data_IF_270521922954
#
_entry.id   IF_270521922954
#
_cell.length_a   1.000
_cell.length_b   1.000
_cell.length_c   1.000
_cell.angle_alpha   90.00
_cell.angle_beta   90.00
_cell.angle_gamma   90.00
#
_symmetry.space_group_name_H-M   'P 1'
#
loop_
_entity.id
_entity.type
_entity.pdbx_description
1 polymer ?
#
# COMPACT_ATOMS: atom_id res chain seq x y z
N UNK A 1 -73.11 -11.29 32.13
CA UNK A 1 -71.41 -10.83 32.79
C UNK A 1 -70.11 -11.15 31.71
N UNK A 2 -69.64 -10.42 31.59
CA UNK A 2 -67.96 -10.29 31.14
C UNK A 2 -68.12 -10.84 29.91
N UNK A 3 -67.85 -10.05 28.91
CA UNK A 3 -66.69 -10.10 27.66
C UNK A 3 -65.24 -10.14 27.84
N UNK A 4 -64.73 -10.99 26.99
CA UNK A 4 -63.40 -10.59 26.98
C UNK A 4 -62.86 -11.48 26.39
N UNK A 5 -62.25 -11.68 25.16
CA UNK A 5 -61.66 -12.67 24.09
C UNK A 5 -59.79 -12.18 24.13
N UNK A 6 -59.06 -12.61 24.54
CA UNK A 6 -57.60 -12.14 24.96
C UNK A 6 -57.05 -12.55 23.19
N UNK A 7 -56.65 -11.32 22.36
CA UNK A 7 -56.21 -11.09 20.95
C UNK A 7 -54.80 -10.82 21.48
N UNK A 8 -53.60 -11.86 21.50
CA UNK A 8 -52.32 -11.46 21.77
C UNK A 8 -51.39 -12.47 20.68
N UNK A 9 -51.33 -12.90 20.21
CA UNK A 9 -50.85 -13.66 18.94
C UNK A 9 -49.84 -12.96 18.05
N UNK A 10 -49.97 -12.43 17.65
CA UNK A 10 -48.88 -11.91 16.06
C UNK A 10 -47.82 -10.71 16.28
N UNK A 11 -47.61 -10.14 17.24
CA UNK A 11 -46.79 -8.75 17.39
C UNK A 11 -45.37 -9.08 17.92
N UNK A 12 -45.55 -9.94 17.96
CA UNK A 12 -44.15 -10.69 18.89
C UNK A 12 -43.40 -11.19 17.70
N UNK A 13 -43.88 -11.55 16.73
CA UNK A 13 -43.27 -12.24 15.74
C UNK A 13 -42.28 -10.97 14.96
N UNK A 14 -42.97 -10.22 14.23
CA UNK A 14 -42.74 -8.84 13.06
C UNK A 14 -41.44 -8.52 14.19
N UNK A 15 -41.88 -8.03 15.23
CA UNK A 15 -40.91 -6.96 16.27
C UNK A 15 -39.44 -7.89 16.14
N UNK A 16 -39.55 -9.63 16.64
CA UNK A 16 -38.44 -10.19 16.59
C UNK A 16 -37.51 -10.31 14.89
N UNK A 17 -38.17 -10.65 14.15
CA UNK A 17 -37.23 -10.69 12.70
C UNK A 17 -37.08 -8.91 12.65
N UNK A 18 -37.55 -7.82 12.49
CA UNK A 18 -37.16 -6.84 12.20
C UNK A 18 -35.85 -6.41 13.14
N UNK A 19 -35.68 -7.16 14.85
CA UNK A 19 -34.64 -6.97 15.55
C UNK A 19 -33.36 -7.78 15.11
N UNK A 20 -33.91 -8.87 14.50
CA UNK A 20 -32.54 -9.84 14.02
C UNK A 20 -32.03 -9.32 12.56
N UNK A 21 -32.94 -8.48 11.87
CA UNK A 21 -32.72 -7.64 10.44
C UNK A 21 -31.84 -6.80 11.02
N UNK A 22 -31.66 -6.13 11.75
CA UNK A 22 -31.11 -4.52 12.24
C UNK A 22 -29.83 -5.15 12.53
N UNK A 23 -30.01 -6.49 14.06
CA UNK A 23 -28.14 -6.73 14.52
C UNK A 23 -27.51 -7.06 13.18
N UNK A 24 -27.63 -8.16 12.09
CA UNK A 24 -26.98 -8.33 11.28
C UNK A 24 -26.79 -7.50 10.16
N UNK A 25 -27.60 -6.09 9.68
CA UNK A 25 -27.28 -4.93 9.50
C UNK A 25 -25.72 -4.47 9.87
N UNK A 26 -25.78 -4.34 11.21
CA UNK A 26 -24.80 -3.67 11.90
C UNK A 26 -23.91 -4.59 12.00
N UNK A 27 -23.84 -6.19 12.26
CA UNK A 27 -22.81 -6.57 12.46
C UNK A 27 -22.32 -6.51 10.86
N UNK A 28 -22.68 -6.46 10.08
CA UNK A 28 -21.96 -7.03 8.60
C UNK A 28 -21.26 -5.12 8.52
N UNK A 29 -21.85 -4.39 8.81
CA UNK A 29 -21.55 -2.98 8.90
C UNK A 29 -20.34 -2.65 9.67
N UNK A 30 -20.04 -3.63 10.62
CA UNK A 30 -19.08 -3.47 11.71
C UNK A 30 -17.71 -4.27 10.92
N UNK A 31 -18.40 -5.56 10.67
CA UNK A 31 -17.14 -6.10 10.38
C UNK A 31 -16.34 -5.59 8.77
N UNK A 32 -17.33 -4.92 7.92
CA UNK A 32 -16.65 -3.71 6.77
C UNK A 32 -15.56 -2.91 7.37
N UNK A 33 -15.83 -2.33 8.38
CA UNK A 33 -14.82 -1.15 9.01
C UNK A 33 -14.19 -1.92 9.60
N UNK A 34 -14.20 -3.01 10.36
CA UNK A 34 -13.24 -3.51 10.63
C UNK A 34 -11.85 -4.30 9.95
N UNK A 35 -12.42 -4.66 8.43
CA UNK A 35 -12.08 -4.77 7.56
C UNK A 35 -10.71 -3.84 7.08
N UNK A 36 -12.18 -2.49 6.51
CA UNK A 36 -11.10 -1.67 6.24
C UNK A 36 -9.83 -1.44 7.15
N UNK A 37 -10.28 -0.78 8.33
CA UNK A 37 -9.34 -0.83 9.50
C UNK A 37 -7.78 -2.03 9.27
N UNK A 38 -8.49 -3.18 9.52
CA UNK A 38 -6.95 -3.96 9.28
C UNK A 38 -6.28 -3.80 7.90
N UNK A 39 -6.82 -3.54 6.68
CA UNK A 39 -6.04 -3.10 5.71
C UNK A 39 -5.38 -1.83 5.93
N UNK A 40 -5.72 -0.97 6.50
CA UNK A 40 -5.03 0.39 6.39
C UNK A 40 -3.69 0.20 7.56
N UNK A 41 -4.11 -0.83 8.93
CA UNK A 41 -3.26 -1.53 9.62
C UNK A 41 -1.91 -1.70 9.23
N UNK A 42 -2.73 -3.12 8.37
CA UNK A 42 -1.76 -3.85 7.61
C UNK A 42 -0.41 -2.94 6.23
N UNK A 43 -0.99 -1.98 5.78
CA UNK A 43 -0.38 -1.25 4.80
C UNK A 43 0.62 -0.61 5.79
N UNK A 44 0.19 0.23 6.83
CA UNK A 44 1.06 1.05 7.09
C UNK A 44 2.35 0.35 8.47
N UNK A 45 1.64 -1.13 8.46
CA UNK A 45 3.12 -1.94 8.84
C UNK A 45 3.82 -2.39 8.17
N UNK A 46 3.63 -2.67 7.13
CA UNK A 46 4.68 -3.08 5.85
C UNK A 46 5.13 -1.78 5.33
N UNK A 47 5.03 -0.23 5.10
CA UNK A 47 5.41 0.92 4.69
C UNK A 47 6.43 1.14 6.40
N UNK A 48 6.04 1.00 7.48
CA UNK A 48 7.37 0.97 8.43
C UNK A 48 8.42 0.07 8.51
N UNK A 49 7.57 -1.34 7.91
CA UNK A 49 9.04 -2.10 7.85
C UNK A 49 9.98 -1.98 6.87
N UNK A 50 9.56 -1.39 5.45
CA UNK A 50 10.48 -1.14 4.80
C UNK A 50 10.70 0.24 5.39
N UNK A 51 10.72 1.29 6.16
CA UNK A 51 11.45 2.62 6.18
C UNK A 51 12.34 2.10 7.42
N UNK A 52 12.20 0.62 8.01
CA UNK A 52 13.01 0.58 8.66
C UNK A 52 14.49 -0.13 8.59
N UNK A 53 14.30 -0.73 6.78
CA UNK A 53 15.21 -1.16 6.52
C UNK A 53 16.02 -0.14 5.80
N UNK A 54 15.32 0.83 4.72
CA UNK A 54 15.88 2.12 4.71
C UNK A 54 16.78 2.41 5.02
N UNK A 55 16.31 2.70 6.85
CA UNK A 55 17.59 3.48 7.62
C UNK A 55 18.53 2.76 8.28
N UNK A 56 18.35 1.55 8.38
CA UNK A 56 19.02 0.36 8.88
C UNK A 56 20.87 0.38 7.76
N UNK A 57 20.17 0.44 6.25
CA UNK A 57 20.98 0.08 5.45
C UNK A 57 21.58 0.97 4.41
N UNK A 58 20.67 2.55 4.84
CA UNK A 58 21.16 3.52 4.24
C UNK A 58 22.90 3.81 4.24
N UNK A 59 23.17 4.15 2.88
CA UNK A 59 25.04 4.53 2.97
C UNK A 59 24.81 5.80 2.47
N UNK A 60 25.78 6.58 3.53
CA UNK A 60 25.94 7.98 3.65
C UNK A 60 26.92 8.15 2.61
N UNK A 61 25.81 9.13 1.83
CA UNK A 61 26.55 9.92 -0.02
C UNK A 61 26.81 11.04 0.09
N UNK A 62 28.01 11.64 1.08
CA UNK A 62 28.08 12.81 1.17
C UNK A 62 29.63 12.88 0.02
N UNK A 63 29.15 13.97 -1.06
CA UNK A 63 30.14 13.92 -2.31
C UNK A 63 29.36 15.40 -2.74
N UNK A 64 30.13 15.54 -4.17
CA UNK A 64 30.50 16.37 -4.96
C UNK A 64 29.76 16.37 -6.08
N UNK A 65 29.87 14.75 -6.93
CA UNK A 65 28.90 14.92 -8.16
C UNK A 65 27.70 14.85 -7.66
N UNK A 66 26.95 15.41 -8.88
CA UNK A 66 25.71 15.31 -8.62
C UNK A 66 25.16 13.96 -9.80
N UNK A 67 24.29 13.28 -9.37
CA UNK A 67 23.87 12.17 -9.60
C UNK A 67 22.31 12.34 -10.12
N UNK A 68 21.83 13.02 -11.66
CA UNK A 68 20.34 12.95 -11.99
C UNK A 68 19.54 11.67 -11.95
N UNK A 69 17.98 11.61 -11.69
CA UNK A 69 17.15 10.79 -11.51
C UNK A 69 15.83 11.16 -11.98
N UNK A 70 15.15 10.64 -12.14
CA UNK A 70 13.62 10.72 -11.69
C UNK A 70 12.91 10.29 -11.30
N UNK A 71 12.07 10.87 -10.12
CA UNK A 71 10.99 10.80 -9.36
C UNK A 71 9.95 10.91 -10.12
N UNK A 72 8.74 10.02 -11.06
CA UNK A 72 7.68 10.61 -11.75
C UNK A 72 7.89 11.28 -13.19
N UNK A 73 7.84 12.49 -12.67
CA UNK A 73 7.78 13.24 -13.76
C UNK A 73 8.66 14.17 -13.92
N UNK A 74 9.44 13.92 -12.71
CA UNK A 74 10.71 15.82 -12.54
C UNK A 74 12.09 14.57 -11.84
N UNK A 75 12.87 15.40 -13.11
CA UNK A 75 14.11 14.84 -12.66
C UNK A 75 14.57 15.68 -11.46
N UNK A 76 15.36 15.05 -10.73
CA UNK A 76 15.78 15.60 -9.13
C UNK A 76 17.38 15.47 -9.24
N UNK A 77 18.27 15.63 -8.56
CA UNK A 77 19.08 15.45 -8.25
C UNK A 77 20.06 15.02 -7.06
N UNK A 78 20.42 13.77 -6.76
CA UNK A 78 21.81 14.09 -5.57
C UNK A 78 23.11 14.17 -5.89
N UNK A 79 23.59 14.92 -4.55
CA UNK A 79 24.94 14.90 -4.61
C UNK A 79 25.56 13.85 -3.89
N UNK A 80 26.34 13.27 -4.23
CA UNK A 80 26.38 11.93 -3.98
C UNK A 80 28.77 11.45 -4.13
N UNK A 81 29.05 10.85 -3.59
CA UNK A 81 30.75 10.39 -3.72
C UNK A 81 30.83 9.83 -4.66
N UNK A 82 31.55 10.23 -6.14
CA UNK A 82 32.20 9.26 -6.91
C UNK A 82 32.39 7.67 -7.29
N UNK A 83 32.44 7.23 -5.81
CA UNK A 83 31.98 6.11 -5.88
C UNK A 83 30.61 5.11 -5.58
N UNK A 84 29.77 5.96 -5.20
CA UNK A 84 28.47 5.74 -5.11
C UNK A 84 27.57 5.89 -6.61
N UNK A 85 28.44 7.32 -7.14
CA UNK A 85 28.20 7.31 -8.43
C UNK A 85 28.08 6.35 -9.69
N UNK A 86 29.67 5.78 -9.19
CA UNK A 86 29.76 4.47 -9.74
C UNK A 86 29.27 2.93 -9.40
N UNK A 87 28.62 3.14 -8.50
CA UNK A 87 27.62 1.74 -7.85
C UNK A 87 26.13 2.14 -8.40
N UNK A 88 26.05 3.26 -8.22
CA UNK A 88 24.65 3.66 -8.86
C UNK A 88 24.63 3.42 -10.33
N UNK A 89 25.62 3.67 -11.46
CA UNK A 89 25.62 3.47 -12.77
C UNK A 89 25.24 2.15 -12.68
N UNK A 90 26.23 1.41 -12.23
CA UNK A 90 26.64 -0.06 -12.25
C UNK A 90 25.45 -0.68 -11.93
N UNK A 91 24.38 -0.49 -11.28
CA UNK A 91 23.19 -1.08 -10.37
C UNK A 91 23.67 -1.80 -9.19
N UNK A 92 24.46 -1.48 -8.80
CA UNK A 92 25.00 -2.04 -7.41
C UNK A 92 24.28 -1.33 -6.10
N UNK A 93 24.02 -0.08 -6.06
CA UNK A 93 22.90 0.97 -5.40
C UNK A 93 22.34 1.58 -5.70
N UNK A 94 21.01 1.77 -4.98
CA UNK A 94 19.83 1.82 -5.84
C UNK A 94 19.58 3.21 -4.53
N UNK A 95 18.61 4.61 -5.10
CA UNK A 95 17.48 5.45 -4.88
C UNK A 95 16.29 5.08 -4.18
N UNK A 96 16.42 5.01 -2.89
CA UNK A 96 14.90 5.28 -1.80
C UNK A 96 14.31 6.33 -1.34
N UNK A 97 12.96 6.71 -1.92
CA UNK A 97 12.42 7.57 -1.11
C UNK A 97 12.15 7.22 -0.02
N UNK A 98 12.18 7.89 1.35
CA UNK A 98 11.60 8.01 2.51
C UNK A 98 11.03 9.53 2.57
N UNK A 99 9.93 9.38 3.35
CA UNK A 99 8.91 10.52 3.16
C UNK A 99 9.44 11.76 2.30
N UNK A 100 10.41 12.46 2.63
CA UNK A 100 10.42 13.75 1.57
C UNK A 100 12.20 13.89 1.16
N UNK A 101 13.03 12.44 1.99
CA UNK A 101 14.28 12.55 1.43
C UNK A 101 14.76 11.51 0.52
N UNK A 102 15.77 11.84 0.07
CA UNK A 102 16.39 10.67 -1.09
C UNK A 102 17.54 9.83 -0.14
N UNK A 103 17.12 8.48 -0.20
CA UNK A 103 18.26 7.69 0.20
C UNK A 103 19.16 6.48 -0.54
N UNK A 104 20.37 6.13 -0.09
CA UNK A 104 21.15 5.60 -0.84
C UNK A 104 20.99 4.11 -0.36
N UNK A 105 20.63 3.07 -0.96
CA UNK A 105 20.63 1.87 -0.28
C UNK A 105 21.10 0.57 -1.50
N UNK A 106 21.89 -0.62 -0.53
CA UNK A 106 22.21 -1.25 -1.89
C UNK A 106 21.35 -2.25 -3.00
N UNK A 107 21.83 -2.36 -3.97
CA UNK A 107 20.87 -3.05 -4.56
C UNK A 107 19.88 -4.54 -3.91
N UNK A 108 20.71 -4.95 -2.93
CA UNK A 108 20.07 -5.71 -2.36
C UNK A 108 18.92 -6.19 -1.67
N UNK A 109 19.19 -4.69 -0.83
CA UNK A 109 17.65 -4.60 -0.06
C UNK A 109 16.82 -3.51 -0.74
N UNK A 110 17.02 -2.98 -2.19
CA UNK A 110 16.35 -2.57 -2.47
C UNK A 110 15.37 -2.95 -3.09
N UNK A 111 16.18 -4.18 -3.94
CA UNK A 111 15.34 -5.58 -4.23
C UNK A 111 14.29 -6.60 -3.64
N UNK A 112 14.96 -6.35 -2.11
CA UNK A 112 13.69 -6.77 -0.92
C UNK A 112 12.70 -5.80 -0.80
N UNK A 113 12.74 -4.40 -1.00
CA UNK A 113 11.88 -3.44 -0.70
C UNK A 113 10.89 -3.31 -1.83
N UNK A 114 11.61 -3.74 -3.11
CA UNK A 114 10.98 -3.47 -4.29
C UNK A 114 9.90 -4.57 -4.26
N UNK A 115 10.22 -6.06 -3.76
CA UNK A 115 9.07 -6.97 -3.88
C UNK A 115 7.88 -6.80 -2.45
N UNK A 116 7.92 -5.68 -1.66
CA UNK A 116 7.17 -4.89 -0.75
C UNK A 116 6.25 -3.67 -1.25
N UNK A 117 7.11 -2.82 -1.31
CA UNK A 117 6.40 -1.61 -2.01
C UNK A 117 7.76 -0.98 -2.79
N UNK A 118 7.03 -1.43 -4.04
CA UNK A 118 7.34 -0.75 -5.08
C UNK A 118 7.65 1.08 -5.27
N UNK A 119 7.04 1.75 -4.43
CA UNK A 119 6.26 2.76 -4.96
C UNK A 119 7.78 3.76 -3.76
N UNK A 120 8.01 2.77 -2.99
CA UNK A 120 9.56 3.39 -2.21
C UNK A 120 10.75 3.63 -2.98
N UNK A 121 10.60 3.20 -4.04
CA UNK A 121 11.83 2.79 -4.93
C UNK A 121 11.97 3.59 -6.31
N UNK A 122 13.08 4.87 -6.35
CA UNK A 122 12.94 5.66 -7.16
C UNK A 122 13.93 5.00 -8.19
N UNK A 123 15.21 4.95 -8.09
CA UNK A 123 16.20 4.20 -8.88
C UNK A 123 16.63 2.72 -8.74
N UNK A 124 16.79 1.60 -9.62
CA UNK A 124 16.54 0.55 -9.40
C UNK A 124 17.53 0.23 -10.88
N UNK A 125 18.74 0.45 -10.82
CA UNK A 125 19.34 -0.06 -12.46
C UNK A 125 19.63 -1.54 -12.15
N UNK A 126 18.56 -2.57 -12.78
CA UNK A 126 18.99 -3.64 -12.55
C UNK A 126 19.73 -3.66 -14.39
N UNK A 127 21.00 -4.40 -14.02
CA UNK A 127 21.98 -4.23 -15.20
C UNK A 127 21.35 -5.65 -15.87
N UNK A 128 19.99 -6.34 -16.12
CA UNK A 128 19.77 -7.15 -16.63
C UNK A 128 17.88 -6.82 -17.35
N UNK A 129 17.60 -5.59 -16.78
CA UNK A 129 16.22 -5.54 -17.00
C UNK A 129 16.17 -4.00 -18.11
N UNK A 130 16.23 -3.98 -18.90
CA UNK A 130 15.37 -2.85 -19.97
C UNK A 130 14.30 -2.28 -19.63
N UNK A 131 14.65 -1.03 -19.52
CA UNK A 131 13.52 0.05 -19.51
C UNK A 131 11.68 -0.84 -20.16
N UNK A 132 11.31 -1.06 -18.74
CA UNK A 132 9.99 -1.02 -18.75
C UNK A 132 9.25 0.68 -17.86
N UNK A 133 9.18 1.75 -18.78
CA UNK A 133 8.19 2.16 -19.52
C UNK A 133 7.11 1.05 -18.93
N UNK A 134 6.41 1.41 -17.78
CA UNK A 134 5.23 0.93 -17.88
C UNK A 134 4.45 2.24 -17.87
N UNK A 135 4.16 1.70 -19.72
CA UNK A 135 2.24 1.83 -20.24
C UNK A 135 1.99 2.62 -19.94
N UNK A 136 1.52 3.80 -19.85
CA UNK A 136 0.05 5.17 -19.75
C UNK A 136 -1.09 4.55 -20.62
N UNK A 137 -1.05 3.18 -20.54
CA UNK A 137 -2.37 2.89 -21.27
C UNK A 137 -3.29 1.07 -20.31
N UNK A 138 -3.79 1.45 -19.09
CA UNK A 138 -4.49 0.41 -18.78
C UNK A 138 -5.74 0.34 -18.94
N UNK A 139 -6.66 0.11 -20.02
CA UNK A 139 -7.75 0.24 -20.41
C UNK A 139 -8.83 -0.75 -19.90
N UNK A 140 -8.37 -1.24 -18.80
CA UNK A 140 -9.19 -1.76 -17.76
C UNK A 140 -9.44 -1.18 -16.58
N UNK A 141 -9.34 0.01 -15.83
CA UNK A 141 -9.67 0.97 -15.22
C UNK A 141 -11.28 0.48 -14.71
N UNK A 142 -11.77 0.87 -15.97
CA UNK A 142 -13.32 1.01 -15.68
C UNK A 142 -14.19 -0.26 -15.53
N UNK A 143 -13.58 -1.15 -15.18
CA UNK A 143 -14.50 -2.32 -14.58
C UNK A 143 -14.15 -2.49 -12.84
N UNK A 144 -15.09 -1.63 -12.48
CA UNK A 144 -15.61 -1.84 -11.18
C UNK A 144 -15.70 -3.72 -10.65
N UNK A 145 -14.94 -4.14 -10.65
CA UNK A 145 -15.36 -5.56 -9.95
C UNK A 145 -16.80 -5.41 -8.69
N UNK A 146 -17.81 -6.21 -9.08
CA UNK A 146 -18.54 -5.93 -7.88
C UNK A 146 -18.37 -7.17 -6.94
N UNK A 147 -18.31 -6.86 -5.81
CA UNK A 147 -17.88 -7.26 -4.34
C UNK A 147 -19.24 -8.14 -4.22
N UNK A 148 -19.43 -9.65 -4.68
CA UNK A 148 -20.41 -10.04 -4.22
C UNK A 148 -20.58 -11.77 -4.69
N UNK A 149 -20.01 -12.14 -4.38
CA UNK A 149 -19.90 -13.78 -4.37
C UNK A 149 -19.26 -14.51 -2.91
N UNK A 150 -19.35 -14.49 -1.95
CA UNK A 150 -19.17 -15.17 -0.83
C UNK A 150 -20.39 -16.42 -0.66
N UNK A 151 -19.81 -17.74 -1.58
CA UNK A 151 -20.31 -19.11 -0.67
C UNK A 151 -19.57 -19.10 0.68
#
# INVERSE_FOLDING_TARGET
ERVQAGKNGTVVNEASVLAEQNRQQQLQRDQELNRQRKAEQDKKALAAQVKQLIEINTITHKGETAFNFTDGSVVKRLYVSNRIHAELTKGQAAIAKLAEQYHVIPVKVAEKIQQRLAETIIVLHNTGQSAEVQSEDDPYAAYQIPHDLMW
#
